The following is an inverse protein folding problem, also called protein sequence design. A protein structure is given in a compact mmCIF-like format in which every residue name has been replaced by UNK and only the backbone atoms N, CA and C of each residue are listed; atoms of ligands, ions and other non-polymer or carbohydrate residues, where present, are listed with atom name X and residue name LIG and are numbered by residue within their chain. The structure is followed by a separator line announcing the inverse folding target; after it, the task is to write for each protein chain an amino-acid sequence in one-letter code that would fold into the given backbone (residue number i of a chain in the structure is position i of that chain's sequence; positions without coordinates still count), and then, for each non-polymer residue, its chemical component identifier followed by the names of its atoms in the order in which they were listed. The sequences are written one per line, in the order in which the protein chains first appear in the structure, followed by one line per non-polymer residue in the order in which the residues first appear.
data_IF_831734255857
#
_entry.id   IF_831734255857
#
_cell.length_a   1.000
_cell.length_b   1.000
_cell.length_c   1.000
_cell.angle_alpha   90.00
_cell.angle_beta   90.00
_cell.angle_gamma   90.00
#
_symmetry.space_group_name_H-M   'P 1'
#
loop_
_entity.id
_entity.type
_entity.pdbx_description
1 polymer ?
#
# COMPACT_ATOMS: atom_id res chain seq x y z
N UNK A 1 -15.31 -1.35 -12.72
CA UNK A 1 -15.64 -0.29 -11.68
C UNK A 1 -15.70 0.68 -11.75
N UNK A 2 -16.82 1.67 -11.95
CA UNK A 2 -16.82 2.75 -12.31
C UNK A 2 -15.73 3.81 -11.68
N UNK A 3 -15.49 4.85 -12.37
CA UNK A 3 -14.48 6.11 -12.36
C UNK A 3 -12.83 5.66 -12.13
N UNK A 4 -12.58 4.90 -12.53
CA UNK A 4 -11.13 4.33 -12.97
C UNK A 4 -10.85 4.43 -13.77
N UNK A 5 -11.74 4.06 -14.87
CA UNK A 5 -11.07 4.03 -16.41
C UNK A 5 -10.42 5.65 -16.47
N UNK A 6 -9.27 5.37 -17.23
CA UNK A 6 -8.12 6.97 -17.88
C UNK A 6 -8.05 7.53 -16.45
N UNK A 7 -7.74 6.86 -14.97
CA UNK A 7 -7.56 7.73 -14.05
C UNK A 7 -6.25 7.33 -13.98
N UNK A 8 -5.54 8.35 -13.11
CA UNK A 8 -3.68 8.05 -12.99
C UNK A 8 -3.44 7.89 -11.52
N UNK A 9 -2.85 6.98 -11.43
CA UNK A 9 -2.31 5.82 -10.28
C UNK A 9 -0.86 6.26 -10.13
N UNK A 10 -0.92 6.24 -8.73
CA UNK A 10 0.84 6.40 -8.58
C UNK A 10 0.66 5.03 -7.08
N UNK A 11 2.01 4.17 -7.25
CA UNK A 11 1.92 3.42 -6.44
C UNK A 11 3.64 3.49 -6.01
N UNK A 12 3.88 3.28 -4.43
CA UNK A 12 5.03 3.44 -3.99
C UNK A 12 5.32 1.83 -3.56
N UNK A 13 7.00 1.50 -3.43
CA UNK A 13 6.58 0.06 -3.53
C UNK A 13 5.79 -1.03 -4.22
N UNK A 14 5.59 -0.19 -5.87
CA UNK A 14 5.10 -0.45 -6.98
C UNK A 14 5.92 -1.80 -7.54
N UNK A 15 7.04 -1.77 -7.08
CA UNK A 15 7.64 -3.43 -8.43
C UNK A 15 7.51 -4.94 -7.10
N UNK A 16 6.89 -4.75 -6.08
CA UNK A 16 6.77 -5.33 -4.60
C UNK A 16 5.27 -6.57 -5.41
N UNK A 17 5.75 -7.50 -4.31
CA UNK A 17 4.12 -8.34 -5.33
C UNK A 17 2.69 -8.20 -5.01
N UNK A 18 2.74 -7.33 -3.71
CA UNK A 18 1.47 -6.33 -3.86
C UNK A 18 1.33 -5.22 -4.40
N UNK A 19 2.10 -4.69 -5.10
CA UNK A 19 2.26 -3.10 -6.11
C UNK A 19 2.16 -3.87 -6.93
N UNK A 20 2.59 -4.63 -7.35
CA UNK A 20 2.06 -5.16 -9.13
C UNK A 20 0.88 -5.61 -8.84
N UNK A 21 0.11 -6.66 -7.85
CA UNK A 21 -1.09 -7.22 -8.17
C UNK A 21 -1.98 -5.98 -7.72
N UNK A 22 -1.83 -4.88 -7.06
CA UNK A 22 -2.01 -3.70 -7.37
C UNK A 22 -2.47 -2.86 -8.46
N UNK A 23 -1.23 -2.37 -9.40
CA UNK A 23 -0.83 -2.17 -10.77
C UNK A 23 -1.75 -3.00 -11.62
N UNK A 24 -1.98 -3.95 -11.53
CA UNK A 24 -2.61 -4.82 -12.32
C UNK A 24 -4.12 -4.73 -12.16
N UNK A 25 -4.45 -4.62 -10.80
CA UNK A 25 -6.00 -4.63 -11.26
C UNK A 25 -6.16 -2.97 -11.98
N UNK A 26 -5.81 -1.95 -11.27
CA UNK A 26 -6.20 -0.70 -11.84
C UNK A 26 -6.00 -1.12 -13.37
N UNK A 27 -4.88 -1.23 -13.99
CA UNK A 27 -4.52 -1.48 -15.76
C UNK A 27 -5.81 -2.35 -16.37
N UNK A 28 -6.20 -3.17 -15.87
CA UNK A 28 -7.11 -4.24 -15.70
C UNK A 28 -8.73 -3.00 -15.76
N UNK A 29 -8.71 -2.24 -15.40
CA UNK A 29 -10.12 -1.43 -15.06
C UNK A 29 -9.88 -0.01 -15.88
N UNK A 30 -8.57 0.04 -17.07
CA UNK A 30 -8.45 1.49 -17.72
C UNK A 30 -7.48 2.10 -17.29
N UNK A 31 -7.07 2.36 -15.92
CA UNK A 31 -6.14 3.13 -14.86
C UNK A 31 -4.84 3.29 -15.96
N UNK A 32 -4.04 4.93 -15.80
CA UNK A 32 -2.44 5.13 -15.83
C UNK A 32 -1.95 4.62 -14.64
N UNK A 33 -0.96 3.68 -14.98
CA UNK A 33 -0.09 3.69 -13.70
C UNK A 33 1.53 3.44 -13.46
N UNK A 34 1.48 4.84 -12.81
CA UNK A 34 3.31 5.04 -12.46
C UNK A 34 3.29 4.12 -11.69
N UNK A 35 4.49 3.20 -11.15
CA UNK A 35 5.26 2.12 -10.46
C UNK A 35 6.60 2.91 -9.95
N UNK A 36 6.33 3.33 -8.24
CA UNK A 36 7.29 4.45 -8.04
C UNK A 36 8.33 3.24 -6.87
N UNK A 37 9.52 2.30 -6.89
CA UNK A 37 10.21 1.97 -6.26
C UNK A 37 11.94 2.34 -5.64
N UNK A 38 12.64 1.39 -4.94
CA UNK A 38 14.16 1.56 -5.09
C UNK A 38 14.88 0.57 -6.25
N UNK A 39 14.08 0.10 -7.18
CA UNK A 39 14.23 -1.34 -7.76
C UNK A 39 15.25 -0.50 -8.71
N UNK A 40 16.42 -0.94 -9.55
CA UNK A 40 16.58 -0.63 -11.00
C UNK A 40 15.56 -0.59 -12.01
N UNK A 41 15.70 0.45 -12.49
CA UNK A 41 14.84 0.70 -13.94
C UNK A 41 15.24 -0.73 -14.87
N UNK A 42 16.22 -1.78 -14.73
CA UNK A 42 16.24 -2.51 -15.68
C UNK A 42 15.21 -3.56 -15.07
N UNK A 43 15.59 -3.44 -13.92
CA UNK A 43 14.55 -4.58 -13.35
C UNK A 43 13.16 -4.21 -13.21
N UNK A 44 12.84 -3.15 -13.10
CA UNK A 44 11.19 -2.23 -13.18
C UNK A 44 10.67 -2.70 -14.73
N UNK A 45 11.47 -2.45 -15.35
CA UNK A 45 11.21 -2.72 -16.96
C UNK A 45 11.11 -4.44 -17.22
N UNK A 46 11.57 -5.28 -16.73
CA UNK A 46 11.58 -6.69 -16.94
C UNK A 46 10.47 -7.04 -15.81
N UNK A 47 10.07 -6.80 -14.97
CA UNK A 47 8.72 -6.83 -14.05
C UNK A 47 7.92 -6.69 -14.96
N UNK A 48 7.21 -5.21 -15.31
CA UNK A 48 6.56 -4.68 -16.31
C UNK A 48 5.90 -5.40 -17.62
N UNK A 49 7.23 -5.84 -18.14
CA UNK A 49 7.10 -6.45 -19.51
C UNK A 49 6.52 -7.86 -19.04
N UNK A 50 7.11 -8.63 -18.05
CA UNK A 50 6.91 -9.97 -17.23
C UNK A 50 5.40 -10.07 -17.16
N UNK A 51 4.94 -9.54 -16.23
CA UNK A 51 3.85 -9.33 -15.17
C UNK A 51 2.61 -8.61 -15.52
N UNK A 52 2.82 -7.11 -16.28
CA UNK A 52 1.42 -6.26 -16.20
C UNK A 52 1.32 -6.13 -17.64
N UNK A 53 2.46 -5.98 -19.27
CA UNK A 53 2.09 -6.77 -19.97
C UNK A 53 1.16 -5.20 -20.72
N UNK A 54 1.35 -4.18 -20.25
CA UNK A 54 0.62 -2.96 -20.91
C UNK A 54 1.64 -1.55 -21.01
N UNK A 55 0.72 -1.30 -22.21
CA UNK A 55 1.23 0.88 -22.38
C UNK A 55 0.98 1.56 -21.21
N UNK A 56 -0.22 1.46 -20.28
CA UNK A 56 -0.34 2.54 -19.99
C UNK A 56 0.34 2.17 -18.69
N UNK A 57 1.44 1.72 -18.42
CA UNK A 57 2.38 1.49 -17.21
C UNK A 57 3.92 2.55 -17.28
N UNK A 58 4.50 2.59 -16.15
CA UNK A 58 5.66 3.49 -16.59
C UNK A 58 6.18 3.47 -14.88
N UNK A 59 7.40 3.74 -15.03
CA UNK A 59 8.21 3.38 -13.38
C UNK A 59 8.98 4.60 -13.21
N UNK A 60 9.44 5.01 -12.24
CA UNK A 60 10.65 5.73 -11.82
C UNK A 60 10.91 5.37 -10.13
N UNK A 61 12.22 5.66 -10.22
CA UNK A 61 13.10 5.32 -9.21
C UNK A 61 12.51 6.34 -7.98
N UNK A 62 12.18 5.88 -6.95
CA UNK A 62 11.73 6.81 -5.55
C UNK A 62 12.41 5.77 -4.16
N UNK A 63 13.19 6.88 -3.57
CA UNK A 63 13.39 6.66 -2.30
C UNK A 63 12.30 7.13 -1.44
N UNK A 64 11.41 6.34 -0.72
CA UNK A 64 10.24 7.50 -0.06
C UNK A 64 11.09 7.85 1.21
N UNK A 65 11.91 7.48 1.52
CA UNK A 65 12.69 8.28 3.11
C UNK A 65 13.09 9.81 2.40
N UNK A 66 13.29 9.62 1.83
CA UNK A 66 13.43 11.18 0.61
C UNK A 66 12.70 11.86 0.07
N UNK A 67 12.46 12.82 0.67
CA UNK A 67 11.43 14.26 0.38
C UNK A 67 12.02 14.38 -0.96
N UNK A 68 13.10 14.94 -1.24
CA UNK A 68 13.48 15.46 -2.56
C UNK A 68 13.47 14.46 -3.69
N UNK A 69 13.41 12.93 -3.57
CA UNK A 69 13.29 11.57 -4.25
C UNK A 69 11.60 11.55 -4.57
N UNK A 70 10.60 12.02 -3.34
CA UNK A 70 9.72 11.83 -3.47
C UNK A 70 8.78 12.70 -4.31
N UNK A 71 9.50 14.04 -4.15
CA UNK A 71 9.15 15.32 -5.33
C UNK A 71 9.52 14.97 -6.63
N UNK A 72 10.42 14.25 -6.56
CA UNK A 72 10.75 14.06 -8.45
C UNK A 72 10.01 13.22 -9.08
N UNK A 73 10.22 11.81 -7.97
CA UNK A 73 9.00 10.99 -8.62
C UNK A 73 7.21 11.55 -8.63
N UNK A 74 7.18 11.92 -8.05
CA UNK A 74 5.93 12.95 -8.26
C UNK A 74 5.72 13.36 -9.36
N UNK A 75 6.77 14.52 -9.94
CA UNK A 75 7.14 15.60 -11.25
C UNK A 75 7.68 14.38 -12.26
N UNK A 76 7.62 13.53 -12.42
CA UNK A 76 8.11 12.61 -13.70
C UNK A 76 6.21 11.51 -13.68
N UNK A 77 5.93 11.45 -12.41
CA UNK A 77 4.68 10.89 -12.17
C UNK A 77 3.32 11.55 -13.22
N UNK A 78 3.54 12.78 -12.63
CA UNK A 78 2.42 13.80 -13.40
C UNK A 78 2.46 13.74 -14.68
N UNK A 79 3.57 14.24 -15.61
CA UNK A 79 3.67 13.95 -17.00
C UNK A 79 3.08 12.76 -17.79
N UNK A 80 3.40 11.21 -17.11
CA UNK A 80 2.92 10.53 -17.35
C UNK A 80 1.64 10.29 -17.26
N UNK A 81 1.19 10.58 -15.94
CA UNK A 81 -0.50 10.57 -15.74
C UNK A 81 -1.47 11.36 -16.07
N UNK A 82 -0.61 12.63 -16.52
CA UNK A 82 -1.54 13.44 -17.18
C UNK A 82 -2.37 14.16 -15.22
N UNK A 83 -3.02 13.40 -14.89
CA UNK A 83 -3.95 13.55 -13.46
C UNK A 83 -3.56 12.29 -12.78
N UNK A 84 -3.70 12.99 -11.15
CA UNK A 84 -3.02 12.10 -10.08
C UNK A 84 -4.11 11.92 -9.62
N UNK A 85 -5.04 10.67 -9.52
CA UNK A 85 -6.46 10.55 -9.03
C UNK A 85 -6.29 9.60 -7.80
N UNK A 86 -5.57 8.69 -7.96
CA UNK A 86 -5.09 7.81 -6.44
C UNK A 86 -3.84 7.48 -6.44
N UNK A 87 -3.39 7.65 -5.36
CA UNK A 87 -2.22 7.23 -4.45
C UNK A 87 -2.39 6.25 -3.73
N UNK A 88 -1.07 5.25 -3.77
CA UNK A 88 -1.03 3.88 -2.98
C UNK A 88 0.15 4.08 -2.23
N UNK A 89 0.52 4.30 -1.59
CA UNK A 89 1.49 4.44 -0.14
C UNK A 89 1.60 3.25 0.10
N UNK A 90 2.56 2.41 -0.56
CA UNK A 90 2.59 1.05 0.05
C UNK A 90 4.45 0.20 0.06
N UNK A 91 4.90 1.08 -0.37
CA UNK A 91 6.12 0.57 0.19
C UNK A 91 6.46 0.65 1.57
N UNK A 92 7.24 -0.43 2.22
CA UNK A 92 7.62 -1.13 3.27
C UNK A 92 8.06 -2.00 3.41
N UNK A 93 9.17 -2.45 4.65
CA UNK A 93 9.91 -3.45 5.15
C UNK A 93 9.13 -3.87 6.38
N UNK A 94 9.36 -4.77 6.84
CA UNK A 94 9.34 -5.69 7.94
C UNK A 94 10.52 -6.66 8.48
N UNK A 95 10.93 -6.37 9.99
CA UNK A 95 12.25 -6.95 10.54
C UNK A 95 11.51 -7.82 11.41
N UNK A 96 11.82 -8.94 11.63
CA UNK A 96 11.83 -9.55 13.09
C UNK A 96 12.75 -9.70 14.29
N UNK A 97 12.83 -8.72 15.13
CA UNK A 97 14.01 -9.34 16.06
C UNK A 97 13.64 -8.75 16.95
N UNK A 98 13.53 -9.99 18.47
CA UNK A 98 13.40 -9.99 19.67
C UNK A 98 13.71 -8.36 20.08
N UNK A 99 12.65 -7.98 20.86
CA UNK A 99 12.64 -6.66 21.49
C UNK A 99 13.80 -6.21 22.39
N UNK A 100 14.32 -6.71 22.85
CA UNK A 100 15.94 -6.54 23.47
C UNK A 100 17.09 -6.28 22.37
N UNK A 101 16.75 -7.12 21.45
CA UNK A 101 17.93 -6.67 20.11
C UNK A 101 17.86 -5.94 19.04
N UNK A 102 16.61 -4.96 19.14
CA UNK A 102 16.07 -4.48 17.91
C UNK A 102 17.20 -3.32 17.97
N UNK A 103 18.12 -3.11 17.32
CA UNK A 103 18.96 -1.81 16.85
C UNK A 103 18.47 -0.41 16.87
N UNK A 104 18.90 0.85 17.09
CA UNK A 104 18.26 2.02 16.94
C UNK A 104 18.56 2.50 15.04
N UNK A 105 19.12 1.79 14.60
CA UNK A 105 18.87 1.79 12.99
C UNK A 105 17.99 0.71 12.69
N UNK A 106 18.00 -0.04 13.05
CA UNK A 106 16.94 -1.03 12.11
C UNK A 106 15.64 -0.03 12.90
N UNK A 107 15.52 0.61 13.87
CA UNK A 107 13.93 0.55 14.78
C UNK A 107 13.96 1.91 13.25
N UNK A 108 14.92 2.68 13.26
CA UNK A 108 14.86 4.10 12.53
C UNK A 108 14.62 4.28 11.00
N UNK A 109 15.45 3.02 10.63
CA UNK A 109 14.86 2.57 9.16
C UNK A 109 13.63 2.18 8.82
N UNK A 110 13.07 1.21 9.94
CA UNK A 110 11.50 0.73 9.46
C UNK A 110 10.66 2.39 9.21
N UNK A 111 10.82 2.89 10.67
CA UNK A 111 9.58 4.46 10.92
C UNK A 111 9.83 5.07 9.33
N UNK A 112 11.05 5.32 9.24
CA UNK A 112 11.26 5.82 7.93
C UNK A 112 10.91 5.52 6.64
N UNK A 113 10.85 4.16 6.03
CA UNK A 113 10.27 3.58 5.41
C UNK A 113 8.66 4.25 5.27
N UNK A 114 8.22 2.88 6.44
CA UNK A 114 6.93 2.71 6.73
C UNK A 114 5.78 3.91 6.82
N UNK A 115 6.55 4.65 8.10
CA UNK A 115 5.72 5.98 8.86
C UNK A 115 5.72 7.37 7.54
N UNK A 116 7.15 7.62 8.34
CA UNK A 116 7.81 8.85 7.24
C UNK A 116 7.25 9.18 6.11
N UNK A 117 8.38 7.40 5.07
CA UNK A 117 7.63 7.58 3.68
C UNK A 117 6.59 7.65 3.05
N UNK A 118 5.50 6.96 4.06
CA UNK A 118 4.22 7.08 3.74
C UNK A 118 3.60 8.53 3.95
N UNK A 119 4.21 9.36 5.01
CA UNK A 119 4.02 11.02 5.29
C UNK A 119 4.06 11.54 3.71
N UNK A 120 5.06 11.53 3.78
CA UNK A 120 5.83 12.27 2.47
C UNK A 120 5.32 12.19 1.28
N UNK A 121 5.10 10.62 0.94
CA UNK A 121 4.19 10.38 -0.34
C UNK A 121 2.54 11.03 0.11
N UNK A 122 1.80 11.07 0.81
CA UNK A 122 0.31 11.09 0.77
C UNK A 122 0.60 12.42 0.96
N UNK A 123 1.43 13.56 1.56
CA UNK A 123 1.01 14.87 1.83
C UNK A 123 1.47 15.75 0.29
N UNK A 124 2.07 15.23 -0.32
CA UNK A 124 2.92 15.39 -1.82
C UNK A 124 1.12 15.23 -3.13
N UNK A 125 0.80 14.12 -2.71
CA UNK A 125 -0.50 13.73 -3.24
C UNK A 125 -1.67 14.77 -3.00
N UNK A 126 -1.59 14.68 -1.62
CA UNK A 126 -2.80 16.00 -0.86
C UNK A 126 -2.54 17.11 -1.86
N UNK A 127 -1.56 17.86 -1.59
CA UNK A 127 -0.82 18.99 -2.92
C UNK A 127 -1.61 18.99 -3.84
N UNK A 128 -1.37 18.03 -4.80
CA UNK A 128 -1.57 18.17 -5.93
C UNK A 128 -2.76 17.90 -6.39
N UNK A 129 -3.59 16.92 -5.58
CA UNK A 129 -5.02 16.53 -5.71
C UNK A 129 -6.22 17.58 -5.88
N UNK A 130 -5.26 18.49 -4.25
CA UNK A 130 -6.75 19.82 -4.13
C UNK A 130 -6.57 20.71 -5.16
N UNK A 131 -6.02 20.51 -6.12
CA UNK A 131 -6.13 21.02 -7.22
C UNK A 131 -6.42 20.63 -8.37
N UNK A 132 -6.77 19.36 -8.17
CA UNK A 132 -7.69 18.80 -9.26
C UNK A 132 -9.27 19.19 -9.72
N UNK A 133 -10.21 18.99 -10.66
CA UNK A 133 -11.04 19.35 -10.63
C UNK A 133 -12.01 17.98 -9.93
N UNK A 134 -13.00 18.15 -9.24
CA UNK A 134 -13.93 17.32 -8.67
C UNK A 134 -14.77 16.88 -9.83
N UNK A 135 -14.41 15.49 -9.43
CA UNK A 135 -15.44 14.23 -10.15
C UNK A 135 -16.35 14.16 -9.75
N UNK A 136 -17.72 13.29 -10.63
CA UNK A 136 -19.09 12.49 -9.85
C UNK A 136 -18.55 12.18 -8.20
N UNK A 137 -19.86 12.74 -7.13
CA UNK A 137 -19.56 12.01 -5.99
C UNK A 137 -18.64 13.40 -5.02
N UNK A 138 -18.07 14.63 -5.96
CA UNK A 138 -17.25 15.93 -5.24
C UNK A 138 -15.62 15.34 -5.18
N UNK A 139 -15.18 14.20 -5.59
CA UNK A 139 -14.01 13.70 -4.71
C UNK A 139 -12.98 14.20 -5.80
N UNK A 140 -12.00 14.59 -5.43
CA UNK A 140 -10.76 15.11 -5.87
C UNK A 140 -9.73 14.24 -6.32
N UNK A 141 -9.41 13.18 -5.16
CA UNK A 141 -8.59 12.09 -4.79
C UNK A 141 -9.20 11.29 -4.04
N UNK A 142 -7.72 10.13 -4.27
CA UNK A 142 -7.71 9.18 -3.35
C UNK A 142 -6.63 8.76 -2.83
N UNK A 143 -6.23 8.57 -1.75
CA UNK A 143 -5.02 8.22 -0.97
C UNK A 143 -5.34 6.76 -0.22
N UNK A 144 -4.51 5.86 -0.52
CA UNK A 144 -4.70 4.61 0.15
C UNK A 144 -2.83 4.28 1.19
N UNK A 145 -3.35 3.94 2.14
CA UNK A 145 -1.90 3.12 3.03
C UNK A 145 -2.20 1.45 2.83
N UNK A 146 -0.83 0.89 2.61
CA UNK A 146 -0.78 -0.47 3.16
C UNK A 146 -0.53 -0.78 4.12
N UNK A 147 -1.81 -0.91 5.38
CA UNK A 147 -1.11 -0.95 6.51
C UNK A 147 -1.09 -2.34 7.01
N UNK A 148 -1.44 -3.10 7.92
CA UNK A 148 -1.27 -4.63 7.96
C UNK A 148 -2.11 -4.71 10.15
N UNK A 149 -2.63 -6.54 9.60
CA UNK A 149 -3.36 -6.67 10.65
C UNK A 149 -3.13 -6.64 12.09
N UNK A 150 -1.29 -6.76 12.31
CA UNK A 150 -0.63 -6.40 13.25
C UNK A 150 -0.70 -4.96 13.59
N UNK A 151 -1.40 -3.68 13.10
CA UNK A 151 -1.39 -2.19 14.01
C UNK A 151 -2.44 -2.66 15.05
N UNK A 152 -3.34 -3.81 15.05
CA UNK A 152 -4.10 -3.71 16.04
C UNK A 152 -4.07 -5.58 17.01
N UNK A 153 -2.98 -5.74 16.32
CA UNK A 153 -2.90 -7.28 17.19
C UNK A 153 -1.33 -7.75 17.04
N UNK A 154 -0.71 -7.09 18.26
CA UNK A 154 0.69 -7.44 18.14
C UNK A 154 1.61 -8.57 17.91
N UNK A 155 2.57 -8.51 16.96
CA UNK A 155 3.03 -10.07 16.71
C UNK A 155 4.83 -10.22 17.63
N UNK A 156 4.92 -10.76 17.93
CA UNK A 156 6.48 -11.14 18.48
C UNK A 156 7.37 -11.16 17.67
N UNK A 157 8.29 -9.97 17.97
CA UNK A 157 9.62 -9.76 17.40
C UNK A 157 9.12 -8.75 16.12
N UNK A 158 7.84 -7.84 16.10
CA UNK A 158 7.66 -7.30 15.16
C UNK A 158 7.63 -5.89 15.80
N UNK A 159 8.52 -5.63 16.92
CA UNK A 159 7.88 -4.01 17.37
C UNK A 159 7.81 -2.59 16.36
N UNK A 160 9.50 -3.22 15.83
CA UNK A 160 9.41 -1.81 14.84
C UNK A 160 8.44 -1.51 13.75
N UNK A 161 7.85 -2.86 13.28
CA UNK A 161 7.13 -2.88 12.18
C UNK A 161 5.49 -2.40 12.85
N UNK A 162 5.26 -3.36 13.72
CA UNK A 162 4.15 -2.75 14.13
C UNK A 162 3.77 -1.66 14.93
N UNK A 163 4.84 -1.11 15.32
CA UNK A 163 5.19 0.43 15.52
C UNK A 163 4.20 1.52 14.31
N UNK A 164 5.19 1.41 13.68
CA UNK A 164 5.23 1.88 12.10
C UNK A 164 3.58 1.42 11.52
N UNK A 165 2.84 0.29 11.81
CA UNK A 165 1.43 0.36 11.03
C UNK A 165 0.69 0.89 11.71
N UNK A 166 0.49 1.00 13.47
CA UNK A 166 -0.03 1.96 13.99
C UNK A 166 -0.17 3.14 13.85
N UNK A 167 0.92 3.67 13.65
CA UNK A 167 1.21 5.28 13.27
C UNK A 167 0.26 5.39 11.64
N UNK A 168 1.03 4.55 11.09
CA UNK A 168 0.00 4.55 9.54
C UNK A 168 -1.68 4.49 10.20
N UNK A 169 -1.92 3.79 10.68
CA UNK A 169 -3.51 3.70 11.27
C UNK A 169 -3.75 4.62 11.90
N UNK A 170 -3.40 5.37 12.68
CA UNK A 170 -3.44 6.94 13.12
C UNK A 170 -3.63 8.33 12.37
N UNK A 171 -2.51 8.14 11.46
CA UNK A 171 -1.65 9.32 10.37
C UNK A 171 -3.33 9.05 9.24
N UNK A 172 -3.40 8.01 9.50
CA UNK A 172 -4.61 8.07 8.05
C UNK A 172 -6.01 8.40 8.38
N UNK A 173 -6.47 8.50 10.00
CA UNK A 173 -7.48 9.19 10.06
C UNK A 173 -7.78 10.12 10.39
N UNK A 174 -6.52 10.94 10.94
CA UNK A 174 -6.74 12.73 10.66
C UNK A 174 -6.15 12.58 9.71
N UNK A 175 -5.67 12.13 8.43
CA UNK A 175 -5.20 12.84 7.12
C UNK A 175 -6.65 13.01 6.70
N UNK A 176 -7.67 11.95 6.85
CA UNK A 176 -9.04 11.88 6.50
C UNK A 176 -10.14 12.82 7.06
N UNK A 177 -9.70 12.93 8.29
CA UNK A 177 -10.81 13.93 9.01
C UNK A 177 -10.38 15.67 8.14
N UNK A 178 -9.02 15.92 7.88
CA UNK A 178 -8.43 17.11 7.23
C UNK A 178 -8.23 17.42 5.65
N UNK A 179 -8.09 16.61 5.13
CA UNK A 179 -8.65 16.11 3.78
C UNK A 179 -10.31 16.19 3.38
N UNK A 180 -11.41 15.64 3.27
CA UNK A 180 -12.32 15.27 3.55
C UNK A 180 -13.24 16.55 2.95
N UNK A 181 -12.91 17.85 3.19
CA UNK A 181 -13.81 18.51 2.96
C UNK A 181 -12.95 19.46 1.76
N UNK A 182 -11.57 18.97 1.63
CA UNK A 182 -10.72 19.25 0.19
C UNK A 182 -11.83 18.33 -0.79
N UNK A 183 -12.25 17.39 -0.74
CA UNK A 183 -12.71 16.22 -1.61
C UNK A 183 -12.05 14.84 -1.80
N UNK A 184 -11.11 14.52 -0.89
CA UNK A 184 -9.95 14.02 -0.89
C UNK A 184 -9.87 12.66 -0.10
N UNK A 185 -10.66 11.45 -0.26
CA UNK A 185 -10.67 10.51 0.51
C UNK A 185 -9.24 10.20 1.22
N UNK A 186 -9.36 9.17 2.28
CA UNK A 186 -8.04 8.58 2.76
C UNK A 186 -8.54 7.29 3.30
N UNK A 187 -7.95 5.56 3.24
CA UNK A 187 -8.31 4.85 3.35
C UNK A 187 -6.94 3.83 3.39
N UNK A 188 -6.93 2.97 5.15
CA UNK A 188 -6.04 2.29 4.96
C UNK A 188 -6.22 0.63 4.66
N UNK A 189 -5.94 -0.20 3.69
CA UNK A 189 -6.16 -1.69 3.43
C UNK A 189 -4.79 -2.29 4.62
N UNK A 190 -5.72 -2.98 5.45
CA UNK A 190 -4.73 -4.29 6.42
C UNK A 190 -4.74 -5.35 6.01
N UNK A 191 -3.88 -5.54 5.61
CA UNK A 191 -3.72 -7.47 5.19
C UNK A 191 -3.63 -7.94 6.62
N UNK A 192 -3.91 -8.91 6.14
CA UNK A 192 -3.29 -10.41 7.27
C UNK A 192 -1.86 -10.95 7.00
N UNK A 193 -1.60 -12.28 7.01
CA UNK A 193 -1.07 -13.03 5.87
C UNK A 193 -1.27 -12.83 4.83
N UNK A 194 -0.86 -13.01 3.90
CA UNK A 194 -0.29 -12.34 2.36
C UNK A 194 0.66 -13.43 2.02
N UNK A 195 0.26 -14.39 0.73
CA UNK A 195 1.33 -15.46 -0.01
C UNK A 195 2.05 -14.63 -1.14
N UNK A 196 2.99 -13.58 -0.78
CA UNK A 196 4.20 -12.74 -0.85
C UNK A 196 5.01 -12.29 -0.40
N UNK A 197 6.38 -12.20 -1.34
CA UNK A 197 7.31 -11.80 -1.11
C UNK A 197 7.73 -13.02 0.06
N UNK A 198 8.63 -12.65 1.44
CA UNK A 198 9.16 -13.06 2.20
C UNK A 198 8.70 -14.78 3.04
N UNK A 199 7.14 -13.91 3.54
CA UNK A 199 6.36 -14.95 3.67
C UNK A 199 5.57 -16.17 2.97
N UNK A 200 6.18 -16.31 1.20
CA UNK A 200 5.59 -17.19 0.28
C UNK A 200 6.93 -17.63 0.86
N UNK A 201 8.07 -17.70 0.55
CA UNK A 201 8.74 -18.75 0.82
C UNK A 201 9.31 -18.99 2.39
N UNK A 202 8.71 -18.68 3.14
CA UNK A 202 8.71 -18.88 4.58
C UNK A 202 7.23 -20.47 4.69
N UNK A 203 6.43 -19.75 4.24
CA UNK A 203 5.44 -20.80 3.55
C UNK A 203 6.31 -22.22 3.11
N UNK A 204 6.29 -21.95 2.34
CA UNK A 204 6.69 -22.89 1.15
C UNK A 204 8.08 -23.51 1.94
N UNK A 205 8.69 -23.11 2.92
CA UNK A 205 9.86 -24.28 3.17
C UNK A 205 9.33 -24.69 5.11
N UNK A 206 8.59 -24.27 4.96
CA UNK A 206 7.96 -24.62 6.74
C UNK A 206 6.87 -24.54 7.22
N UNK A 207 6.87 -25.79 7.60
CA UNK A 207 5.70 -26.90 7.55
C UNK A 207 5.10 -26.03 9.22
N UNK A 208 5.90 -26.10 9.63
CA UNK A 208 5.57 -25.82 11.17
C UNK A 208 4.90 -23.68 11.02
N UNK A 209 5.44 -23.62 10.01
CA UNK A 209 4.37 -21.95 9.64
C UNK A 209 3.58 -22.25 8.76
N UNK A 210 3.61 -23.43 8.17
CA UNK A 210 2.05 -23.40 7.14
C UNK A 210 1.42 -24.14 8.12
N UNK A 211 1.14 -24.88 9.29
CA UNK A 211 0.42 -25.24 10.18
C UNK A 211 -0.09 -23.97 11.21
N UNK A 212 0.44 -23.40 11.40
CA UNK A 212 0.68 -21.75 12.38
C UNK A 212 -0.51 -20.70 11.66
N UNK A 213 -0.42 -21.03 10.15
CA UNK A 213 -1.31 -20.13 9.16
C UNK A 213 -2.63 -20.92 9.53
N UNK A 214 -2.87 -22.62 9.21
CA UNK A 214 -4.11 -22.88 9.22
C UNK A 214 -5.02 -23.04 10.57
N UNK A 215 -4.07 -22.66 11.83
CA UNK A 215 -4.59 -22.54 13.04
C UNK A 215 -4.59 -21.27 13.75
N UNK A 216 -3.87 -19.88 12.89
CA UNK A 216 -4.30 -18.35 12.90
C UNK A 216 -5.75 -17.73 11.79
N UNK A 217 -5.50 -18.48 11.19
CA UNK A 217 -6.70 -18.11 9.57
C UNK A 217 -7.82 -18.54 9.51
N UNK A 218 -8.50 -18.23 10.19
CA UNK A 218 -10.51 -18.98 9.80
C UNK A 218 -10.87 -19.46 8.44
N UNK A 219 -10.19 -18.51 7.88
CA UNK A 219 -10.67 -19.38 6.40
C UNK A 219 -9.04 -20.25 5.80
N UNK A 220 -8.43 -20.83 6.58
CA UNK A 220 -7.16 -22.15 6.79
C UNK A 220 -6.61 -21.22 5.92
N UNK A 221 -5.94 -20.41 4.80
CA UNK A 221 -4.94 -19.67 4.38
C UNK A 221 -4.77 -18.46 3.94
N UNK A 222 -3.46 -18.40 3.82
CA UNK A 222 -3.14 -16.88 2.95
C UNK A 222 -4.15 -16.66 2.44
N UNK A 223 -4.38 -15.30 2.40
CA UNK A 223 -5.07 -14.28 0.92
C UNK A 223 -3.42 -14.32 0.15
N UNK A 224 -3.87 -14.45 -1.22
CA UNK A 224 -3.29 -13.84 -1.97
C UNK A 224 -3.06 -12.14 -2.51
N UNK A 225 -1.80 -11.53 -3.01
CA UNK A 225 -1.75 -10.91 -3.29
C UNK A 225 -2.91 -9.99 -4.30
N UNK A 226 -3.52 -10.68 -4.83
CA UNK A 226 -4.52 -10.40 -6.20
C UNK A 226 -6.10 -10.06 -5.27
N UNK A 227 -6.48 -10.84 -3.85
CA UNK A 227 -7.02 -10.70 -3.30
C UNK A 227 -7.15 -9.13 -2.73
N UNK A 228 -5.64 -8.74 -2.18
CA UNK A 228 -5.43 -7.77 -1.16
C UNK A 228 -5.69 -6.57 -2.21
N UNK A 229 -5.26 -6.84 -3.31
CA UNK A 229 -5.63 -5.72 -4.76
C UNK A 229 -7.23 -5.23 -5.12
N UNK A 230 -7.78 -5.98 -5.00
CA UNK A 230 -9.29 -6.14 -5.03
C UNK A 230 -9.41 -4.80 -3.79
N UNK A 231 -9.95 -4.62 -3.06
CA UNK A 231 -9.76 -3.87 -2.02
C UNK A 231 -9.42 -2.72 -2.19
N UNK A 232 -8.00 -2.22 -2.80
CA UNK A 232 -7.29 -0.95 -3.27
C UNK A 232 -8.58 -0.30 -4.46
N UNK A 233 -8.69 -1.20 -4.92
CA UNK A 233 -9.60 -1.07 -6.64
C UNK A 233 -11.04 -0.32 -6.28
N UNK A 234 -11.76 -1.47 -4.99
CA UNK A 234 -12.81 -0.88 -4.29
C UNK A 234 -12.46 0.68 -3.59
N UNK A 235 -12.04 0.94 -2.95
CA UNK A 235 -11.83 2.12 -2.43
C UNK A 235 -11.46 3.15 -3.48
N UNK A 236 -11.00 2.85 -4.29
CA UNK A 236 -10.58 4.09 -5.60
C UNK A 236 -11.30 4.25 -6.66
N UNK A 237 -12.66 3.26 -6.73
CA UNK A 237 -13.80 3.46 -7.43
C UNK A 237 -14.51 4.44 -6.86
N UNK A 238 -15.93 4.34 -7.83
CA UNK A 238 -17.11 5.32 -7.48
C UNK A 238 -17.83 4.89 -6.30
N UNK A 239 -17.89 3.10 -6.51
CA UNK A 239 -18.64 2.28 -5.46
C UNK A 239 -17.90 2.95 -3.95
N UNK A 240 -16.77 3.06 -3.86
CA UNK A 240 -16.01 3.59 -2.61
C UNK A 240 -15.81 4.75 -2.21
N UNK A 241 -16.65 5.89 -3.33
CA UNK A 241 -16.83 7.01 -2.88
C UNK A 241 -16.95 7.97 -1.56
N UNK A 242 -17.47 7.07 -0.66
CA UNK A 242 -18.49 7.57 0.31
C UNK A 242 -17.38 6.89 1.87
N UNK A 243 -16.72 6.37 1.40
CA UNK A 243 -15.94 5.52 2.12
C UNK A 243 -14.56 6.42 2.89
N UNK A 244 -14.13 6.97 4.20
CA UNK A 244 -12.78 7.68 4.09
C UNK A 244 -12.51 7.11 5.86
N UNK A 245 -11.02 7.83 5.82
CA UNK A 245 -11.12 7.61 7.65
C UNK A 245 -11.38 5.97 7.82
N UNK A 246 -11.35 5.10 7.21
CA UNK A 246 -11.77 3.58 7.60
C UNK A 246 -10.62 2.31 7.48
N UNK A 247 -10.14 1.41 8.50
CA UNK A 247 -9.31 0.52 8.11
C UNK A 247 -10.24 -0.60 7.56
N UNK A 248 -10.15 -1.25 5.97
CA UNK A 248 -10.33 -2.24 5.59
C UNK A 248 -9.22 -3.21 5.97
N UNK A 249 -9.72 -3.94 6.92
CA UNK A 249 -9.13 -5.47 7.49
C UNK A 249 -9.36 -6.83 6.43
N UNK A 250 -8.10 -6.83 5.75
CA UNK A 250 -8.35 -7.96 5.43
C UNK A 250 -7.40 -9.60 5.30
N UNK A 251 -7.95 -10.30 7.07
CA UNK A 251 -7.17 -10.94 7.54
C UNK A 251 -7.92 -12.58 7.47
N UNK A 252 -9.11 -12.96 6.33
CA UNK A 252 -9.24 -14.57 6.91
C UNK A 252 -10.00 -14.35 8.18
N UNK A 253 -9.73 -13.78 8.75
CA UNK A 253 -11.23 -13.69 10.33
C UNK A 253 -9.49 -13.59 11.44
N UNK A 254 -7.91 -13.87 10.91
CA UNK A 254 -7.25 -13.95 11.68
C UNK A 254 -7.26 -13.41 13.06
N UNK A 255 -7.59 -11.75 12.65
CA UNK A 255 -7.91 -10.91 14.40
C UNK A 255 -8.74 -11.44 15.22
N UNK A 256 -9.94 -12.40 15.07
CA UNK A 256 -11.11 -12.61 15.54
C UNK A 256 -10.47 -13.99 16.59
N UNK A 257 -9.50 -14.82 16.28
CA UNK A 257 -9.20 -16.04 17.06
C UNK A 257 -8.21 -15.32 17.96
N UNK A 258 -8.42 -15.95 19.37
CA UNK A 258 -8.13 -16.31 20.75
C UNK A 258 -7.00 -16.70 20.48
N UNK A 259 -5.75 -16.05 21.05
CA UNK A 259 -4.47 -17.01 20.98
C UNK A 259 -4.56 -17.85 22.20
N UNK A 260 -4.82 -18.76 22.53
CA UNK A 260 -4.41 -19.53 24.06
C UNK A 260 -3.14 -19.75 24.34
#
# INVERSE_FOLDING_TARGET
MRGIDKSGVFITGGCGDIGLAVARRFLEAGARVMLADLVSEQKAKALIKKKLKSPDVSFVSCDVTRAASVDAAFAAGRKFLGRLDTVVCNAGIARNEPFLEVSEEAWAATLAVNLTGSFLTAQRAARIMQKNRRREHGRRGTILLTGSWVQDMPWPNGTSYCASKGGQQMMAKVMAQELAPLGITVCLVAPGMVYAGLTKHIYDENKSFAKLVDKTVPLGRMSTAAEVAGSFLFLASDDGAYVTGTTLLIDGGATLVRRN
#
